data_IF_598772317699
#
_entry.id   IF_598772317699
#
_cell.length_a   1.000
_cell.length_b   1.000
_cell.length_c   1.000
_cell.angle_alpha   90.00
_cell.angle_beta   90.00
_cell.angle_gamma   90.00
#
_symmetry.space_group_name_H-M   'P 1'
#
loop_
_entity.id
_entity.type
_entity.pdbx_description
1 polymer ?
#
# COMPACT_ATOMS: atom_id res chain seq x y z
N UNK A 1 36.61 8.82 -29.46
CA UNK A 1 35.62 7.84 -28.53
C UNK A 1 36.33 7.77 -27.30
N UNK A 2 35.88 8.19 -25.95
CA UNK A 2 36.45 8.41 -24.60
C UNK A 2 35.47 6.81 -23.74
N UNK A 3 36.98 5.73 -23.65
CA UNK A 3 36.12 4.63 -22.90
C UNK A 3 35.91 5.24 -21.39
N UNK A 4 34.43 4.87 -21.18
CA UNK A 4 34.21 5.18 -19.59
C UNK A 4 34.84 3.84 -18.84
N UNK A 5 35.89 3.89 -18.41
CA UNK A 5 36.45 2.74 -17.12
C UNK A 5 35.52 2.57 -16.28
N UNK A 6 34.94 1.26 -16.37
CA UNK A 6 34.07 0.80 -15.26
C UNK A 6 35.15 0.93 -13.56
N UNK A 7 35.09 1.91 -13.04
CA UNK A 7 35.98 1.64 -11.57
C UNK A 7 34.88 1.41 -10.94
N UNK A 8 35.88 0.05 -10.50
CA UNK A 8 35.45 -0.91 -9.19
C UNK A 8 35.17 0.15 -8.33
N UNK A 9 33.76 -0.23 -7.55
CA UNK A 9 33.78 0.64 -5.94
C UNK A 9 34.59 0.62 -5.65
N UNK A 10 35.26 1.49 -4.77
CA UNK A 10 36.34 1.74 -4.03
C UNK A 10 35.33 0.66 -2.63
N UNK A 11 36.60 0.03 -1.95
CA UNK A 11 36.38 -0.78 -0.39
C UNK A 11 35.55 0.05 0.61
N UNK A 12 35.59 0.89 0.56
CA UNK A 12 34.80 1.99 1.43
C UNK A 12 32.75 1.93 1.05
N UNK A 13 33.09 2.07 -0.17
CA UNK A 13 31.45 2.17 -1.07
C UNK A 13 30.57 1.05 -0.51
N UNK A 14 31.48 -0.44 -0.73
CA UNK A 14 31.18 -2.13 -0.49
C UNK A 14 30.69 -2.18 0.90
N UNK A 15 31.92 -1.74 2.10
CA UNK A 15 31.05 -1.18 3.19
C UNK A 15 30.36 -0.48 3.67
N UNK A 16 29.98 0.44 2.80
CA UNK A 16 28.92 1.10 2.90
C UNK A 16 27.56 0.92 2.30
N UNK A 17 27.61 0.18 1.44
CA UNK A 17 26.65 -0.55 0.53
C UNK A 17 25.90 -1.81 1.46
N UNK A 18 26.75 -1.99 1.95
CA UNK A 18 26.66 -3.57 2.73
C UNK A 18 26.23 -3.02 4.38
N UNK A 19 26.46 -1.73 4.74
CA UNK A 19 25.94 -1.30 6.18
C UNK A 19 24.81 -0.92 6.04
N UNK A 20 23.97 -0.67 5.00
CA UNK A 20 22.88 0.07 4.67
C UNK A 20 22.10 -0.66 3.51
N UNK A 21 22.69 -1.89 3.47
CA UNK A 21 21.75 -3.13 2.37
C UNK A 21 20.38 -3.52 3.62
N UNK A 22 20.00 -3.52 3.36
CA UNK A 22 18.16 -4.57 3.56
C UNK A 22 18.43 -5.81 3.75
N UNK A 23 17.84 -7.10 4.61
CA UNK A 23 18.59 -8.18 4.36
C UNK A 23 17.18 -9.09 4.08
N UNK A 24 17.00 -9.97 4.22
CA UNK A 24 15.94 -11.07 4.61
C UNK A 24 14.98 -11.37 5.82
N UNK A 25 15.49 -10.20 7.25
CA UNK A 25 15.47 -10.14 8.02
C UNK A 25 14.74 -8.91 8.14
N UNK A 26 14.94 -8.07 7.35
CA UNK A 26 14.22 -7.09 6.78
C UNK A 26 12.77 -6.94 6.27
N UNK A 27 12.93 -8.29 5.22
CA UNK A 27 11.51 -8.66 4.47
C UNK A 27 10.83 -8.85 5.64
N UNK A 28 11.18 -9.83 6.68
CA UNK A 28 9.75 -10.15 7.28
C UNK A 28 9.70 -9.27 8.36
N UNK A 29 10.78 -8.47 8.96
CA UNK A 29 9.93 -7.40 9.34
C UNK A 29 8.72 -6.52 8.98
N UNK A 30 9.25 -6.41 7.51
CA UNK A 30 8.65 -5.18 7.21
C UNK A 30 7.51 -5.81 6.65
N UNK A 31 6.82 -7.17 6.27
CA UNK A 31 6.00 -7.99 5.94
C UNK A 31 5.17 -8.34 7.36
N UNK A 32 5.55 -8.63 8.62
CA UNK A 32 4.98 -8.54 9.57
C UNK A 32 4.37 -7.16 10.05
N UNK A 33 4.69 -6.05 9.92
CA UNK A 33 4.54 -4.77 9.84
C UNK A 33 3.16 -4.25 9.28
N UNK A 34 3.63 -4.20 8.09
CA UNK A 34 2.38 -4.49 7.45
C UNK A 34 1.29 -5.37 7.16
N UNK A 35 1.69 -6.69 7.46
CA UNK A 35 0.63 -7.79 8.16
C UNK A 35 -0.41 -7.13 9.26
N UNK A 36 -0.16 -6.51 10.24
CA UNK A 36 -0.52 -5.72 11.06
C UNK A 36 -1.39 -5.05 11.05
N UNK A 37 -1.09 -3.47 10.39
CA UNK A 37 -1.59 -2.55 9.80
C UNK A 37 -2.26 -2.85 8.76
N UNK A 38 -2.79 -3.73 7.94
CA UNK A 38 -3.51 -4.51 7.23
C UNK A 38 -4.51 -5.19 7.65
N UNK A 39 -4.40 -5.76 8.62
CA UNK A 39 -5.58 -6.36 9.68
C UNK A 39 -6.23 -5.54 10.54
N UNK A 40 -5.82 -4.61 10.77
CA UNK A 40 -6.35 -3.38 11.41
C UNK A 40 -7.66 -2.53 10.62
N UNK A 41 -7.15 -2.29 9.39
CA UNK A 41 -7.40 -1.45 8.09
C UNK A 41 -9.01 -2.54 7.74
N UNK A 42 -8.67 -4.02 7.79
CA UNK A 42 -9.64 -4.69 7.66
C UNK A 42 -10.85 -4.25 8.76
N UNK A 43 -10.68 -4.53 9.88
CA UNK A 43 -11.52 -4.67 11.06
C UNK A 43 -12.17 -3.16 10.64
N UNK A 44 -11.28 -1.97 10.62
CA UNK A 44 -12.05 -0.90 10.91
C UNK A 44 -13.09 -0.51 9.74
N UNK A 45 -12.37 -1.48 8.56
CA UNK A 45 -13.58 -0.84 7.36
C UNK A 45 -14.81 -1.79 7.28
N UNK A 46 -14.49 -3.22 7.82
CA UNK A 46 -15.72 -3.95 7.87
C UNK A 46 -16.87 -3.24 8.84
N UNK A 47 -16.42 -2.87 10.30
CA UNK A 47 -16.92 -2.44 10.93
C UNK A 47 -17.63 -1.07 10.69
N UNK A 48 -16.98 -0.15 9.70
CA UNK A 48 -17.62 0.63 9.07
C UNK A 48 -18.46 0.85 8.35
N UNK A 49 -18.25 -0.60 7.35
CA UNK A 49 -19.49 -0.78 6.60
C UNK A 49 -20.65 -1.07 7.37
N UNK A 50 -20.36 -2.03 8.07
CA UNK A 50 -21.67 -2.37 9.27
C UNK A 50 -22.61 -1.48 9.75
N UNK A 51 -21.63 -0.18 10.19
CA UNK A 51 -22.27 0.84 10.77
C UNK A 51 -23.00 1.71 9.83
N UNK A 52 -22.91 1.75 8.42
CA UNK A 52 -23.11 2.13 7.45
C UNK A 52 -24.61 1.48 7.06
N UNK A 53 -24.82 0.29 7.61
CA UNK A 53 -26.18 -0.25 7.92
C UNK A 53 -27.24 -0.24 9.25
N UNK A 54 -26.22 0.60 10.34
CA UNK A 54 -26.57 0.97 11.11
C UNK A 54 -26.58 -0.38 12.31
N UNK A 55 -25.96 -1.17 12.11
CA UNK A 55 -25.37 -2.20 13.14
C UNK A 55 -24.23 -1.51 13.92
N UNK A 56 -24.25 -1.95 15.04
CA UNK A 56 -23.21 -1.75 16.13
C UNK A 56 -22.78 -3.20 16.41
N UNK A 57 -21.72 -3.47 15.86
CA UNK A 57 -21.02 -4.95 15.89
C UNK A 57 -19.32 -4.52 16.15
N UNK A 58 -19.15 -5.43 16.17
CA UNK A 58 -17.53 -5.83 16.71
C UNK A 58 -17.10 -6.52 15.16
N UNK A 59 -16.40 -5.83 14.48
CA UNK A 59 -15.80 -6.61 13.58
C UNK A 59 -14.87 -7.63 13.54
N UNK A 60 -14.74 -8.94 13.07
CA UNK A 60 -13.80 -10.08 13.19
C UNK A 60 -12.32 -10.03 12.64
N UNK A 61 -10.90 -10.31 12.64
CA UNK A 61 -10.07 -10.35 11.84
C UNK A 61 -9.96 -11.12 10.37
N UNK A 62 -9.07 -10.78 9.64
CA UNK A 62 -9.76 -11.59 8.08
C UNK A 62 -9.34 -13.06 8.75
N UNK A 63 -9.65 -13.79 8.45
CA UNK A 63 -9.56 -15.75 8.17
C UNK A 63 -9.18 -16.11 6.96
N UNK A 64 -9.14 -18.07 6.92
CA UNK A 64 -8.69 -18.38 6.00
C UNK A 64 -8.57 -17.69 4.56
N UNK A 65 -8.97 -17.80 3.37
CA UNK A 65 -8.64 -17.76 1.99
C UNK A 65 -8.22 -15.70 1.93
N UNK A 66 -9.21 -14.65 3.07
CA UNK A 66 -8.52 -13.25 3.05
C UNK A 66 -7.31 -13.46 3.98
N UNK A 67 -6.76 -13.48 5.00
CA UNK A 67 -5.65 -14.10 5.88
C UNK A 67 -5.01 -14.32 4.14
N UNK A 68 -4.89 -15.04 3.80
CA UNK A 68 -3.59 -15.94 2.72
C UNK A 68 -3.53 -14.86 1.77
N UNK A 69 -4.97 -14.24 0.91
CA UNK A 69 -4.57 -12.98 0.62
C UNK A 69 -3.51 -11.95 0.97
N UNK A 70 -4.17 -11.71 2.50
CA UNK A 70 -3.33 -10.41 2.68
C UNK A 70 -1.94 -10.86 3.07
N UNK A 71 -1.69 -11.95 3.22
CA UNK A 71 -0.58 -12.81 3.82
C UNK A 71 0.47 -12.47 2.21
N UNK A 72 0.05 -13.02 1.19
CA UNK A 72 0.23 -13.52 -0.12
C UNK A 72 0.95 -11.71 -0.85
N UNK A 73 0.22 -10.73 -0.65
CA UNK A 73 0.52 -9.71 -0.93
C UNK A 73 1.24 -8.57 -0.22
N UNK A 74 1.44 -9.15 1.55
CA UNK A 74 2.34 -8.07 2.24
C UNK A 74 3.44 -8.60 1.96
N UNK A 75 4.15 -10.25 1.70
CA UNK A 75 4.78 -10.90 1.46
C UNK A 75 5.70 -10.19 -0.11
N UNK A 76 4.84 -9.55 -0.95
CA UNK A 76 5.15 -9.17 -2.51
C UNK A 76 5.53 -7.62 -2.01
N UNK A 77 4.40 -6.76 -1.01
CA UNK A 77 5.32 -5.60 -0.77
C UNK A 77 6.32 -5.47 0.00
N UNK A 78 6.46 -6.63 0.92
CA UNK A 78 7.46 -6.18 1.97
C UNK A 78 8.96 -6.49 0.54
N UNK A 79 8.77 -7.46 0.31
CA UNK A 79 10.18 -7.38 -0.56
C UNK A 79 10.50 -6.64 -1.57
N UNK A 80 9.73 -6.23 -2.01
CA UNK A 80 9.27 -4.99 -3.29
C UNK A 80 10.01 -3.50 -2.46
N UNK A 81 10.05 -2.87 -1.53
CA UNK A 81 9.78 -2.71 -0.51
C UNK A 81 11.23 -2.46 -0.18
N UNK A 82 12.00 -3.21 0.45
CA UNK A 82 13.33 -3.93 0.37
C UNK A 82 14.46 -3.47 -0.60
N UNK A 83 14.03 -4.12 -1.59
CA UNK A 83 14.69 -4.33 -3.11
C UNK A 83 14.69 -3.15 -3.92
N UNK A 84 13.71 -2.21 -3.53
CA UNK A 84 13.71 -0.62 -3.94
C UNK A 84 14.55 0.36 -3.04
N UNK A 85 14.63 -0.02 -1.47
CA UNK A 85 15.42 0.75 -0.45
C UNK A 85 17.02 0.51 -1.24
N UNK A 86 17.15 -1.10 -1.46
CA UNK A 86 18.76 -1.37 -1.56
C UNK A 86 18.97 -1.04 -2.93
N UNK A 87 18.55 -1.07 -3.69
CA UNK A 87 18.71 -0.08 -5.27
C UNK A 87 19.06 1.57 -5.30
N UNK A 88 18.03 2.00 -4.14
CA UNK A 88 18.42 3.89 -4.12
C UNK A 88 19.56 3.70 -3.26
N UNK A 89 19.95 3.11 -2.19
CA UNK A 89 21.60 3.09 -1.64
C UNK A 89 22.20 3.04 -2.46
N UNK A 90 22.48 2.22 -3.23
CA UNK A 90 23.37 1.91 -4.42
C UNK A 90 23.78 3.11 -5.03
N UNK A 91 22.39 3.79 -6.03
CA UNK A 91 22.60 4.90 -6.27
C UNK A 91 22.68 5.85 -5.52
N UNK A 92 22.63 6.19 -4.21
CA UNK A 92 22.48 7.46 -3.28
C UNK A 92 24.39 7.65 -3.35
N UNK A 93 24.94 6.50 -2.89
CA UNK A 93 26.89 5.86 -2.55
C UNK A 93 27.36 6.22 -3.68
N UNK A 94 26.78 5.65 -4.74
CA UNK A 94 27.13 5.98 -6.01
C UNK A 94 27.37 7.76 -6.39
N UNK A 95 26.17 8.39 -6.45
CA UNK A 95 26.01 10.04 -6.54
C UNK A 95 27.24 10.18 -5.69
N UNK A 96 26.82 10.27 -3.94
CA UNK A 96 27.81 10.67 -2.97
C UNK A 96 29.61 10.50 -3.70
N UNK A 97 29.97 9.41 -3.76
CA UNK A 97 31.33 9.06 -4.65
C UNK A 97 31.47 10.13 -5.87
N UNK A 98 30.59 9.91 -6.98
CA UNK A 98 30.87 10.81 -7.66
C UNK A 98 30.71 12.48 -7.29
N UNK A 99 29.83 13.28 -6.06
CA UNK A 99 30.49 14.01 -5.68
C UNK A 99 31.50 14.24 -5.21
N UNK A 100 32.23 13.27 -4.55
CA UNK A 100 33.15 13.53 -4.05
C UNK A 100 34.03 12.12 -3.69
N UNK A 101 34.78 11.75 -4.90
CA UNK A 101 35.45 10.15 -4.23
C UNK A 101 36.12 10.32 -3.56
N UNK A 102 37.24 11.49 -2.83
CA UNK A 102 38.20 11.34 -1.98
C UNK A 102 37.66 11.21 -0.77
N UNK A 103 35.63 11.41 -0.60
CA UNK A 103 35.29 11.29 0.88
C UNK A 103 35.78 10.14 1.51
N UNK A 104 35.80 10.63 3.03
CA UNK A 104 36.00 9.39 3.80
C UNK A 104 34.86 9.11 4.67
N UNK A 105 35.16 7.96 5.18
CA UNK A 105 33.97 7.55 5.91
C UNK A 105 32.76 8.25 6.58
N UNK A 106 33.17 9.43 7.39
CA UNK A 106 32.28 9.73 7.87
C UNK A 106 31.34 11.10 6.98
N UNK A 107 31.65 11.37 6.14
CA UNK A 107 31.50 11.70 4.59
C UNK A 107 29.86 11.10 3.94
N UNK A 108 30.18 9.84 3.95
CA UNK A 108 29.31 9.01 3.44
C UNK A 108 28.47 8.81 4.57
N UNK A 109 28.47 8.22 5.66
CA UNK A 109 27.71 8.08 6.63
C UNK A 109 27.03 9.63 7.26
N UNK A 110 27.44 10.43 7.07
CA UNK A 110 26.44 11.81 7.59
C UNK A 110 25.15 12.13 6.43
N UNK A 111 25.73 11.82 5.66
CA UNK A 111 25.33 11.98 4.04
C UNK A 111 24.02 11.20 3.94
N UNK A 112 25.03 9.58 4.11
CA UNK A 112 23.44 8.45 4.13
C UNK A 112 22.50 8.85 4.64
N UNK A 113 22.75 9.07 6.03
CA UNK A 113 21.94 9.28 7.37
C UNK A 113 20.71 10.48 7.43
N UNK A 114 20.95 11.78 6.70
CA UNK A 114 20.69 12.43 6.10
C UNK A 114 19.38 12.30 5.00
N UNK A 115 19.85 11.77 3.59
CA UNK A 115 19.20 10.82 2.80
C UNK A 115 18.24 9.98 3.17
N UNK A 116 18.54 9.08 3.97
CA UNK A 116 17.66 7.80 4.91
C UNK A 116 16.41 8.46 5.66
N UNK A 117 17.03 9.90 6.50
CA UNK A 117 15.49 10.13 7.22
C UNK A 117 14.71 11.19 6.21
N UNK A 118 15.28 12.00 5.35
CA UNK A 118 14.52 12.44 4.56
C UNK A 118 13.88 11.75 3.16
N UNK A 119 14.30 10.45 2.70
CA UNK A 119 13.34 9.50 2.08
C UNK A 119 12.54 8.65 3.29
N UNK A 120 12.80 8.13 4.44
CA UNK A 120 11.39 7.93 5.39
C UNK A 120 10.39 8.85 5.80
N UNK A 121 10.84 10.03 5.81
CA UNK A 121 9.39 11.05 6.23
C UNK A 121 8.88 10.96 5.12
N UNK A 122 8.76 10.69 3.75
CA UNK A 122 7.71 10.53 2.67
C UNK A 122 7.27 9.39 2.18
N UNK A 123 8.06 8.27 2.60
CA UNK A 123 8.23 6.95 1.74
C UNK A 123 7.56 6.39 2.38
N UNK A 124 7.55 6.33 4.08
CA UNK A 124 6.46 5.31 4.77
C UNK A 124 5.52 5.70 5.01
N UNK A 125 5.03 6.87 4.61
CA UNK A 125 3.87 7.45 4.51
C UNK A 125 2.84 6.85 3.31
N UNK A 126 3.87 6.89 2.06
CA UNK A 126 3.34 6.40 0.55
C UNK A 126 2.97 5.12 0.93
N UNK A 127 3.45 4.11 1.77
CA UNK A 127 3.33 3.26 2.07
C UNK A 127 3.04 2.86 3.17
N UNK A 128 2.39 3.50 4.02
CA UNK A 128 1.46 3.15 5.00
C UNK A 128 -0.36 3.36 4.09
N UNK A 129 0.24 4.35 3.58
CA UNK A 129 -1.34 4.71 2.66
C UNK A 129 -1.70 3.95 1.83
N UNK A 130 -0.71 3.54 0.84
CA UNK A 130 -0.88 1.97 -0.04
C UNK A 130 -1.57 1.14 0.69
N UNK A 131 -1.06 0.69 1.65
CA UNK A 131 -0.93 -0.60 2.62
C UNK A 131 -2.74 -0.69 2.94
N UNK A 132 -2.38 0.70 3.54
CA UNK A 132 -4.32 0.86 4.23
C UNK A 132 -5.79 0.92 3.13
N UNK A 133 -5.07 1.37 1.81
CA UNK A 133 -6.06 1.80 0.75
C UNK A 133 -5.87 0.47 0.09
N UNK A 134 -5.58 -0.69 -0.22
CA UNK A 134 -5.63 -1.80 -0.65
C UNK A 134 -6.44 -2.61 0.14
N UNK A 135 -6.42 -2.60 1.60
CA UNK A 135 -7.15 -3.30 2.25
C UNK A 135 -8.78 -2.86 2.12
N UNK A 136 -8.89 -1.43 1.94
CA UNK A 136 -9.99 -1.14 2.06
C UNK A 136 -10.98 -1.40 0.82
N UNK A 137 -10.76 -1.22 -0.18
CA UNK A 137 -11.15 -1.69 -1.40
C UNK A 137 -11.28 -3.56 -1.37
N UNK A 138 -10.51 -3.92 -0.85
CA UNK A 138 -10.65 -5.42 -0.80
C UNK A 138 -11.95 -5.76 0.49
N UNK A 139 -11.78 -5.12 1.69
CA UNK A 139 -12.56 -5.91 2.73
C UNK A 139 -14.14 -4.89 2.52
N UNK A 140 -14.18 -3.67 1.53
CA UNK A 140 -15.85 -3.27 1.07
C UNK A 140 -16.51 -4.35 0.39
N UNK A 141 -15.56 -4.55 -0.99
CA UNK A 141 -15.87 -5.46 -2.06
C UNK A 141 -16.40 -6.95 -0.89
N UNK A 142 -16.00 -7.85 -0.14
CA UNK A 142 -15.90 -8.78 0.44
C UNK A 142 -16.94 -8.40 1.30
N UNK A 143 -17.29 -7.63 2.10
CA UNK A 143 -18.61 -7.54 3.03
C UNK A 143 -19.81 -7.32 2.18
N UNK A 144 -19.86 -6.70 0.73
CA UNK A 144 -20.65 -6.92 0.15
C UNK A 144 -20.88 -8.03 -0.36
N UNK A 145 -20.04 -8.98 -0.72
CA UNK A 145 -20.41 -10.03 -1.21
C UNK A 145 -20.71 -10.96 0.05
N UNK A 146 -20.58 -10.99 1.02
CA UNK A 146 -21.09 -12.17 1.68
C UNK A 146 -21.90 -11.90 2.31
N UNK A 147 -22.80 -10.73 2.77
CA UNK A 147 -23.99 -10.18 3.03
C UNK A 147 -24.80 -9.80 2.04
N UNK A 148 -24.49 -10.65 1.17
CA UNK A 148 -25.52 -10.51 -0.26
C UNK A 148 -25.99 -9.32 -1.06
N UNK A 149 -24.87 -7.99 -0.90
CA UNK A 149 -25.55 -6.97 -1.17
C UNK A 149 -24.73 -6.54 -2.35
N UNK A 150 -23.92 -8.08 -3.16
CA UNK A 150 -23.50 -7.73 -4.51
C UNK A 150 -24.64 -7.12 -5.44
N UNK A 151 -24.43 -5.88 -6.36
CA UNK A 151 -24.84 -5.44 -7.15
C UNK A 151 -25.37 -3.80 -6.66
N UNK A 152 -26.46 -3.17 -7.44
CA UNK A 152 -26.91 -1.89 -7.33
C UNK A 152 -25.96 -1.10 -8.05
N UNK A 153 -26.03 0.17 -7.91
CA UNK A 153 -25.06 1.43 -7.95
C UNK A 153 -24.22 1.87 -7.04
N UNK A 154 -22.69 1.87 -7.83
CA UNK A 154 -21.85 2.34 -7.32
C UNK A 154 -21.17 3.85 -7.73
N UNK A 155 -21.14 4.52 -6.76
CA UNK A 155 -20.08 6.16 -7.10
C UNK A 155 -18.49 6.60 -6.81
N UNK A 156 -18.07 6.91 -7.64
CA UNK A 156 -16.44 7.06 -7.34
C UNK A 156 -16.49 8.48 -6.39
N UNK A 157 -15.83 7.86 -5.08
CA UNK A 157 -15.58 8.97 -3.61
C UNK A 157 -13.89 9.05 -3.08
N UNK A 158 -13.80 10.11 -2.82
CA UNK A 158 -12.15 10.75 -2.22
C UNK A 158 -12.29 12.04 -2.14
N UNK A 159 -11.24 12.58 -2.40
CA UNK A 159 -11.16 13.73 -2.46
C UNK A 159 -11.17 14.44 -3.99
N UNK A 160 -11.27 15.60 -4.37
CA UNK A 160 -10.88 15.99 -5.64
C UNK A 160 -10.13 15.27 -6.55
N UNK A 161 -10.43 14.43 -7.46
CA UNK A 161 -9.12 13.69 -9.08
C UNK A 161 -8.20 15.02 -9.47
N UNK A 162 -7.09 14.67 -9.05
CA UNK A 162 -6.04 15.40 -9.46
C UNK A 162 -5.52 14.87 -10.34
N UNK A 163 -5.92 13.06 -10.97
CA UNK A 163 -4.88 12.41 -11.72
C UNK A 163 -5.79 12.03 -13.00
N UNK A 164 -5.76 12.08 -14.45
CA UNK A 164 -6.59 11.52 -15.24
C UNK A 164 -7.18 10.09 -14.78
N UNK A 165 -6.65 9.69 -14.63
CA UNK A 165 -7.59 8.70 -14.39
C UNK A 165 -8.55 8.27 -13.03
N UNK A 166 -8.23 8.82 -12.10
CA UNK A 166 -9.31 9.15 -11.14
C UNK A 166 -10.48 10.25 -11.91
N UNK A 167 -10.23 10.58 -12.31
CA UNK A 167 -10.77 11.89 -13.58
C UNK A 167 -11.82 11.04 -13.98
N UNK A 168 -11.68 10.01 -14.93
CA UNK A 168 -11.75 8.75 -15.68
C UNK A 168 -13.49 8.20 -14.98
N UNK A 169 -12.54 8.07 -13.87
CA UNK A 169 -13.83 7.15 -12.73
C UNK A 169 -14.80 8.21 -12.32
N UNK A 170 -14.56 8.88 -11.49
CA UNK A 170 -15.36 10.14 -11.13
C UNK A 170 -15.90 10.69 -12.34
N UNK A 171 -15.96 10.97 -13.17
CA UNK A 171 -17.04 11.55 -14.46
C UNK A 171 -17.71 10.66 -14.23
N UNK A 172 -17.82 9.35 -14.48
CA UNK A 172 -18.73 8.26 -15.06
C UNK A 172 -19.88 8.49 -14.32
N UNK A 173 -19.87 8.77 -13.06
CA UNK A 173 -20.78 8.96 -12.07
C UNK A 173 -21.29 7.76 -11.24
N UNK A 174 -22.48 7.31 -11.59
CA UNK A 174 -23.11 6.21 -10.59
C UNK A 174 -23.12 4.67 -12.12
N UNK A 175 -21.98 3.54 -11.12
CA UNK A 175 -21.64 2.75 -11.86
C UNK A 175 -21.68 1.09 -11.43
N UNK A 176 -22.05 0.18 -12.11
CA UNK A 176 -22.90 -1.38 -11.89
C UNK A 176 -21.54 -1.57 -11.37
N UNK A 177 -22.00 -2.94 -10.91
CA UNK A 177 -21.13 -3.54 -9.84
C UNK A 177 -19.78 -3.89 -10.63
N UNK A 178 -20.22 -4.93 -12.05
CA UNK A 178 -19.36 -5.37 -13.28
C UNK A 178 -18.64 -4.53 -13.21
N UNK A 179 -18.45 -2.95 -13.84
CA UNK A 179 -17.55 -1.98 -13.25
C UNK A 179 -16.65 -2.01 -12.43
N UNK A 180 -16.92 -1.78 -10.76
CA UNK A 180 -16.27 -1.89 -10.17
C UNK A 180 -15.40 -2.71 -10.03
N UNK A 181 -15.99 -4.52 -10.24
CA UNK A 181 -15.01 -5.55 -10.19
C UNK A 181 -13.95 -5.53 -11.15
N UNK A 182 -14.42 -4.92 -12.52
CA UNK A 182 -13.20 -4.82 -13.11
C UNK A 182 -12.47 -3.51 -13.14
N UNK A 183 -12.58 -2.54 -11.92
CA UNK A 183 -11.78 -1.44 -12.05
C UNK A 183 -11.84 -1.48 -10.24
N UNK A 184 -11.12 -1.94 -9.75
CA UNK A 184 -11.09 -2.19 -8.47
C UNK A 184 -9.92 -0.82 -7.61
N UNK A 185 -10.21 -0.58 -6.81
CA UNK A 185 -9.53 0.67 -5.98
C UNK A 185 -8.08 -0.21 -5.04
N UNK A 186 -6.84 0.74 -4.65
CA UNK A 186 -6.96 1.83 -5.26
C UNK A 186 -6.41 1.35 -6.71
N UNK A 187 -6.75 2.74 -7.74
CA UNK A 187 -6.38 3.06 -8.94
C UNK A 187 -4.68 3.30 -8.97
N UNK A 188 -4.44 4.10 -8.29
CA UNK A 188 -3.14 4.29 -8.33
C UNK A 188 -2.38 4.13 -6.94
N UNK A 189 -0.71 4.43 -7.06
CA UNK A 189 -0.16 4.02 -5.67
C UNK A 189 -0.56 5.87 -4.79
N UNK A 190 -0.92 5.25 -3.58
CA UNK A 190 -1.49 6.47 -2.61
C UNK A 190 -3.08 7.03 -3.16
N UNK A 191 -3.86 6.38 -3.94
CA UNK A 191 -4.92 6.89 -4.53
C UNK A 191 -5.90 6.43 -3.04
N UNK A 192 -6.08 7.92 -2.58
CA UNK A 192 -7.64 7.24 -1.53
C UNK A 192 -8.60 7.07 -2.35
N UNK A 193 -9.13 7.53 -3.40
CA UNK A 193 -10.50 7.16 -3.96
C UNK A 193 -10.58 5.62 -3.61
N UNK A 194 -11.65 5.25 -3.43
CA UNK A 194 -12.72 4.09 -3.20
C UNK A 194 -14.03 4.21 -3.57
N UNK A 195 -14.47 3.24 -4.13
CA UNK A 195 -15.93 2.62 -4.49
C UNK A 195 -17.18 2.94 -3.02
N UNK A 196 -18.42 3.75 -3.35
CA UNK A 196 -19.07 3.06 -2.21
C UNK A 196 -20.32 3.19 -3.07
N UNK A 197 -21.24 2.22 -2.25
CA UNK A 197 -23.05 1.93 -2.75
C UNK A 197 -23.73 2.89 -2.40
N UNK A 198 -24.57 3.51 -3.67
CA UNK A 198 -25.28 4.76 -3.48
C UNK A 198 -26.27 4.17 -2.71
N UNK A 199 -26.93 4.82 -1.75
CA UNK A 199 -28.07 4.68 -0.90
C UNK A 199 -29.30 4.35 -1.61
N UNK A 200 -29.86 3.28 -0.74
CA UNK A 200 -31.14 2.71 -1.46
C UNK A 200 -30.78 1.95 -2.74
N UNK A 201 -29.70 1.50 -3.25
CA UNK A 201 -29.59 1.03 -4.45
C UNK A 201 -28.98 -0.87 -3.52
N UNK A 202 -28.83 -0.98 -2.19
CA UNK A 202 -28.95 -2.16 -1.49
C UNK A 202 -29.58 -3.00 -2.01
N UNK A 203 -28.84 -4.35 -2.25
CA UNK A 203 -30.30 -5.76 -2.02
C UNK A 203 -30.84 -5.38 -0.61
N UNK A 204 -31.03 -6.48 -0.44
CA UNK A 204 -31.92 -6.70 1.17
C UNK A 204 -30.89 -6.58 1.91
N UNK A 205 -31.25 -5.60 2.96
CA UNK A 205 -30.33 -5.71 4.00
C UNK A 205 -30.52 -7.02 4.79
N UNK A 206 -29.18 -8.06 5.30
CA UNK A 206 -29.02 -8.77 5.98
C UNK A 206 -29.51 -8.51 7.55
N UNK A 207 -30.50 -9.57 7.89
CA UNK A 207 -31.04 -9.62 9.29
C UNK A 207 -29.27 -9.67 10.28
N UNK A 208 -29.65 -8.99 11.52
CA UNK A 208 -27.92 -8.94 12.38
C UNK A 208 -27.41 -10.20 12.63
N UNK A 209 -28.54 -11.16 12.73
CA UNK A 209 -27.36 -12.75 13.00
C UNK A 209 -27.46 -12.97 11.80
N UNK A 210 -27.79 -13.14 10.51
CA UNK A 210 -26.86 -13.34 9.50
C UNK A 210 -25.89 -12.45 8.86
N UNK A 211 -25.64 -10.98 9.43
CA UNK A 211 -24.66 -10.30 9.00
C UNK A 211 -23.40 -11.04 9.28
N UNK A 212 -22.36 -11.06 8.06
CA UNK A 212 -21.01 -11.09 8.08
C UNK A 212 -20.12 -10.12 8.49
N UNK A 213 -19.46 -10.41 9.68
CA UNK A 213 -18.21 -8.88 9.79
C UNK A 213 -16.83 -9.38 9.73
N UNK A 214 -16.59 -10.37 9.34
CA UNK A 214 -15.31 -10.16 9.01
C UNK A 214 -14.88 -11.96 8.75
#
# INVERSE_FOLDING_TARGET
MMTVGVQRPSHLLQIMALLYRRTAEDVESTYQDLLAQRKVAWRSTIQQEARKLGYRVTAEGPRRQDLEYLKSLCRQDAQSIVNTWNRAVERRLLRLYQANPRGNRHYYLRHMEAWARARAAWKDRQIATQTEYTVVGYAKLRFWAENGMRGGRHRFVGPPPACGRCLTHFSKGDVTQAYVDANPTPIHIGCDHTWEKVRGTYGPKPALEELWVG
#
